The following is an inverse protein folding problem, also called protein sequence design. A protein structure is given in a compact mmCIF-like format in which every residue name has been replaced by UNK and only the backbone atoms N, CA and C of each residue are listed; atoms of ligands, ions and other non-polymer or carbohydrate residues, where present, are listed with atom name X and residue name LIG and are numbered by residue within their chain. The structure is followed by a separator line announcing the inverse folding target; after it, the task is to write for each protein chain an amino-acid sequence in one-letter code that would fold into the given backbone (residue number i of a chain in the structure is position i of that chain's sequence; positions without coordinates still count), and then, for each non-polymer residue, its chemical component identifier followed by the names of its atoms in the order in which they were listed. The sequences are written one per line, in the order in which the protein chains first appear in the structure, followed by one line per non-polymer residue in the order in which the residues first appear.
data_IF_595017834134
#
_entry.id   IF_595017834134
#
_cell.length_a   1.000
_cell.length_b   1.000
_cell.length_c   1.000
_cell.angle_alpha   90.00
_cell.angle_beta   90.00
_cell.angle_gamma   90.00
#
_symmetry.space_group_name_H-M   'P 1'
#
loop_
_entity.id
_entity.type
_entity.pdbx_description
1 polymer ?
#
# COMPACT_ATOMS: atom_id res chain seq x y z
N UNK A 1 -46.76 7.54 -33.83
CA UNK A 1 -45.08 7.10 -35.27
C UNK A 1 -44.25 8.45 -34.45
N UNK A 2 -43.37 7.48 -34.07
CA UNK A 2 -42.08 7.89 -34.41
C UNK A 2 -41.42 8.64 -32.76
N UNK A 3 -40.63 7.77 -31.83
CA UNK A 3 -39.93 8.28 -31.47
C UNK A 3 -38.86 8.11 -32.09
N UNK A 4 -37.53 8.73 -31.75
CA UNK A 4 -36.44 9.36 -31.92
C UNK A 4 -35.63 10.85 -31.49
N UNK A 5 -34.26 10.68 -31.26
CA UNK A 5 -33.75 11.54 -30.93
C UNK A 5 -33.35 11.87 -29.40
N UNK A 6 -32.60 11.88 -28.69
CA UNK A 6 -30.93 11.83 -29.00
C UNK A 6 -29.96 11.57 -28.11
N UNK A 7 -28.95 10.57 -28.38
CA UNK A 7 -27.75 10.00 -27.58
C UNK A 7 -26.91 10.73 -27.96
N UNK A 8 -25.71 11.05 -27.31
CA UNK A 8 -24.51 11.92 -27.59
C UNK A 8 -23.84 13.18 -27.11
N UNK A 9 -23.93 13.68 -26.06
CA UNK A 9 -22.89 14.94 -26.03
C UNK A 9 -22.87 14.73 -24.14
N UNK A 10 -21.56 15.05 -23.61
CA UNK A 10 -20.94 15.22 -22.50
C UNK A 10 -19.63 14.59 -22.16
N UNK A 11 -19.30 14.33 -23.26
CA UNK A 11 -17.20 13.90 -23.26
C UNK A 11 -16.34 15.31 -23.62
N UNK A 12 -16.16 15.87 -23.25
CA UNK A 12 -15.17 16.65 -23.64
C UNK A 12 -14.72 18.03 -22.49
N UNK A 13 -14.84 18.47 -21.52
CA UNK A 13 -14.66 19.79 -20.77
C UNK A 13 -13.89 19.57 -19.67
N UNK A 14 -13.14 18.77 -19.26
CA UNK A 14 -12.02 18.91 -18.47
C UNK A 14 -10.58 18.44 -18.50
N UNK A 15 -9.92 18.70 -20.07
CA UNK A 15 -8.51 18.48 -20.66
C UNK A 15 -7.82 19.70 -20.84
N UNK A 16 -8.55 21.34 -20.42
CA UNK A 16 -7.28 22.33 -21.00
C UNK A 16 -7.53 23.17 -19.50
N UNK A 17 -8.16 22.86 -18.59
CA UNK A 17 -7.42 23.36 -17.33
C UNK A 17 -5.87 22.67 -16.40
N UNK A 18 -5.02 21.76 -17.46
CA UNK A 18 -4.06 20.88 -17.02
C UNK A 18 -2.41 21.83 -17.94
N UNK A 19 -2.95 22.83 -18.58
CA UNK A 19 -1.29 22.99 -19.23
C UNK A 19 -1.36 24.78 -19.24
N UNK A 20 -1.51 25.69 -17.99
CA UNK A 20 -1.46 26.82 -17.78
C UNK A 20 -1.11 27.20 -16.50
N UNK A 21 -0.77 25.85 -15.99
CA UNK A 21 -0.44 26.75 -14.48
C UNK A 21 1.12 26.12 -13.88
N UNK A 22 2.00 25.64 -14.73
CA UNK A 22 3.10 25.24 -14.17
C UNK A 22 4.21 25.97 -13.89
N UNK A 23 4.20 26.40 -12.48
CA UNK A 23 5.00 27.26 -11.88
C UNK A 23 6.43 26.09 -11.84
N UNK A 24 7.51 26.82 -12.53
CA UNK A 24 8.62 25.93 -11.82
C UNK A 24 8.83 25.96 -10.47
N UNK A 25 9.02 24.66 -9.91
CA UNK A 25 9.58 24.27 -8.62
C UNK A 25 11.43 24.54 -8.93
N UNK A 26 11.57 25.63 -7.93
CA UNK A 26 13.03 25.89 -7.66
C UNK A 26 13.57 24.46 -6.98
N UNK A 27 14.33 23.71 -7.58
CA UNK A 27 14.70 22.58 -6.59
C UNK A 27 15.96 23.58 -5.50
N UNK A 28 15.91 22.97 -4.49
CA UNK A 28 16.83 23.35 -3.04
C UNK A 28 18.05 22.96 -4.17
N UNK A 29 19.05 23.77 -3.81
CA UNK A 29 20.14 23.14 -4.28
C UNK A 29 21.29 23.08 -2.74
N UNK A 30 21.79 21.43 -3.26
CA UNK A 30 22.81 21.24 -2.05
C UNK A 30 22.25 19.57 -1.64
N UNK A 31 21.21 18.95 -1.74
CA UNK A 31 20.88 17.53 -1.57
C UNK A 31 22.22 16.84 -2.69
N UNK A 32 22.53 16.21 -2.12
CA UNK A 32 23.34 15.03 -2.49
C UNK A 32 22.71 13.85 -3.65
N UNK A 33 22.27 13.67 -4.82
CA UNK A 33 21.04 12.56 -5.07
C UNK A 33 21.62 11.37 -3.84
N UNK A 34 20.16 10.83 -3.28
CA UNK A 34 20.24 9.53 -2.83
C UNK A 34 20.55 8.96 -3.52
N UNK A 35 21.25 7.52 -2.69
CA UNK A 35 21.70 6.27 -4.35
C UNK A 35 21.91 5.25 -3.11
N UNK A 36 21.51 3.76 -3.54
CA UNK A 36 21.63 3.13 -2.67
C UNK A 36 23.00 2.67 -3.47
N UNK A 37 24.03 1.72 -2.41
CA UNK A 37 25.19 0.89 -2.45
C UNK A 37 24.95 -0.07 -3.01
N UNK A 38 25.73 -0.63 -3.97
CA UNK A 38 25.50 -2.24 -4.21
C UNK A 38 24.64 -2.98 -3.41
N UNK A 39 25.18 -3.35 -2.29
CA UNK A 39 24.49 -3.92 -1.40
C UNK A 39 23.17 -3.63 -0.76
N UNK A 40 22.86 -2.25 -0.69
CA UNK A 40 21.22 -2.04 -0.33
C UNK A 40 20.63 -2.17 -1.65
N UNK A 41 21.00 -2.06 -2.67
CA UNK A 41 20.51 -2.56 -4.11
C UNK A 41 19.98 -4.01 -4.09
N UNK A 42 21.03 -4.66 -3.39
CA UNK A 42 20.65 -6.30 -3.63
C UNK A 42 19.65 -6.64 -2.38
N UNK A 43 19.75 -5.93 -1.62
CA UNK A 43 18.27 -5.85 -0.85
C UNK A 43 17.20 -5.44 -1.10
N UNK A 44 16.97 -4.63 -1.53
CA UNK A 44 15.78 -4.10 -2.64
C UNK A 44 15.67 -4.74 -3.37
N UNK A 45 16.15 -5.73 -4.33
CA UNK A 45 15.80 -6.42 -5.76
C UNK A 45 15.50 -7.80 -4.79
N UNK A 46 15.53 -8.47 -3.77
CA UNK A 46 15.68 -9.38 -2.84
C UNK A 46 13.87 -9.53 -2.53
N UNK A 47 13.03 -7.81 -1.99
CA UNK A 47 11.87 -7.68 -2.16
C UNK A 47 11.34 -7.91 -3.18
N UNK A 48 11.81 -6.58 -4.19
CA UNK A 48 10.92 -7.01 -5.78
C UNK A 48 10.93 -8.31 -6.37
N UNK A 49 11.64 -9.69 -5.85
CA UNK A 49 11.64 -10.42 -6.73
C UNK A 49 10.55 -11.53 -6.01
N UNK A 50 10.15 -11.12 -4.68
CA UNK A 50 8.77 -11.22 -3.77
C UNK A 50 7.60 -10.62 -4.27
N UNK A 51 7.66 -9.31 -4.79
CA UNK A 51 6.93 -8.62 -5.08
C UNK A 51 6.35 -8.97 -6.44
N UNK A 52 7.53 -9.55 -7.55
CA UNK A 52 6.81 -9.73 -8.97
C UNK A 52 6.49 -11.33 -8.79
N UNK A 53 6.62 -11.97 -7.88
CA UNK A 53 6.18 -13.55 -7.43
C UNK A 53 4.96 -13.49 -7.80
N UNK A 54 3.69 -14.19 -8.56
CA UNK A 54 2.55 -14.02 -8.54
C UNK A 54 2.35 -14.92 -7.49
N UNK A 55 0.48 -14.75 -6.78
CA UNK A 55 0.21 -16.01 -5.66
C UNK A 55 0.03 -16.96 -6.79
N UNK A 56 0.23 -18.10 -6.71
CA UNK A 56 0.22 -19.75 -7.10
C UNK A 56 -0.76 -20.38 -5.99
N UNK A 57 -1.90 -20.27 -6.32
CA UNK A 57 -2.84 -21.59 -5.84
C UNK A 57 -2.22 -23.30 -5.66
N UNK A 58 -1.63 -23.45 -6.72
CA UNK A 58 -0.66 -24.64 -6.65
C UNK A 58 0.18 -25.22 -5.75
N UNK A 59 0.76 -24.30 -5.57
CA UNK A 59 2.16 -23.89 -4.29
C UNK A 59 1.68 -24.15 -3.15
N UNK A 60 2.10 -25.16 -2.47
CA UNK A 60 1.71 -25.12 -0.61
C UNK A 60 2.34 -24.17 -0.14
N UNK A 61 3.51 -23.66 -0.22
CA UNK A 61 3.91 -22.90 0.62
C UNK A 61 2.88 -21.30 0.36
N UNK A 62 2.81 -21.32 -0.83
CA UNK A 62 1.61 -19.61 -0.67
C UNK A 62 0.44 -20.19 -0.41
N UNK A 63 0.18 -21.02 -0.13
CA UNK A 63 -1.52 -21.48 0.20
C UNK A 63 -1.32 -21.49 1.74
N UNK A 64 -0.33 -22.16 2.40
CA UNK A 64 0.05 -22.18 3.78
C UNK A 64 0.48 -20.77 4.28
N UNK A 65 0.92 -19.93 3.78
CA UNK A 65 1.36 -18.08 4.11
C UNK A 65 -0.25 -17.56 4.15
N UNK A 66 -0.81 -18.17 2.84
CA UNK A 66 -2.62 -17.25 3.27
C UNK A 66 -3.40 -17.75 4.19
N UNK A 67 -3.36 -19.09 4.61
CA UNK A 67 -4.40 -20.12 5.16
C UNK A 67 -3.63 -19.39 7.30
N UNK A 68 -2.04 -18.72 7.03
CA UNK A 68 -1.42 -18.31 8.34
C UNK A 68 -2.12 -16.94 8.59
N UNK A 69 -2.62 -15.87 7.46
CA UNK A 69 -3.03 -14.94 7.46
C UNK A 69 -3.99 -14.72 7.60
N UNK A 70 -5.17 -15.76 7.20
CA UNK A 70 -6.62 -16.43 7.55
C UNK A 70 -6.57 -16.10 8.80
N UNK A 71 -5.86 -17.26 9.73
CA UNK A 71 -5.62 -17.68 11.32
C UNK A 71 -5.05 -16.27 12.21
N UNK A 72 -4.16 -15.71 11.38
CA UNK A 72 -3.47 -14.31 12.44
C UNK A 72 -5.11 -13.34 12.36
N UNK A 73 -5.96 -12.98 11.61
CA UNK A 73 -6.92 -11.88 11.62
C UNK A 73 -8.25 -12.47 11.69
N UNK A 74 -8.19 -14.19 12.39
CA UNK A 74 -9.65 -14.48 12.64
C UNK A 74 -10.35 -14.43 12.72
N UNK A 75 -10.37 -13.28 14.07
CA UNK A 75 -10.93 -12.54 14.86
C UNK A 75 -11.58 -11.24 13.98
N UNK A 76 -10.85 -10.56 13.50
CA UNK A 76 -11.60 -9.43 12.27
C UNK A 76 -13.03 -10.16 11.33
N UNK A 77 -11.96 -11.13 10.29
CA UNK A 77 -12.53 -11.70 9.41
C UNK A 77 -13.53 -12.75 9.61
N UNK A 78 -14.11 -13.56 11.30
CA UNK A 78 -14.96 -14.04 11.04
C UNK A 78 -16.34 -13.23 12.18
N UNK A 79 -15.59 -12.10 12.71
CA UNK A 79 -16.54 -11.34 13.17
C UNK A 79 -17.91 -12.07 13.81
N UNK A 80 -18.72 -12.12 12.52
CA UNK A 80 -20.21 -12.18 12.27
C UNK A 80 -20.57 -13.88 11.97
N UNK A 81 -19.69 -14.49 11.31
CA UNK A 81 -19.70 -15.53 10.27
C UNK A 81 -18.51 -16.50 10.39
N UNK A 82 -18.82 -17.78 9.97
CA UNK A 82 -17.72 -18.78 10.31
C UNK A 82 -17.19 -18.63 8.78
N UNK A 83 -17.65 -18.17 7.75
CA UNK A 83 -17.02 -18.14 6.42
C UNK A 83 -15.51 -16.58 6.14
N UNK A 84 -14.80 -16.31 6.18
CA UNK A 84 -13.90 -15.26 6.18
C UNK A 84 -14.51 -14.11 5.45
N UNK A 85 -14.84 -13.03 5.67
CA UNK A 85 -14.86 -11.53 4.98
C UNK A 85 -14.12 -11.00 5.11
N UNK A 86 -13.50 -10.45 3.86
CA UNK A 86 -11.77 -10.41 3.76
C UNK A 86 -11.84 -8.82 3.43
N UNK A 87 -13.19 -7.91 3.49
CA UNK A 87 -13.59 -6.75 3.24
C UNK A 87 -13.26 -5.97 4.48
N UNK A 88 -13.49 -6.87 5.35
CA UNK A 88 -13.04 -6.41 7.11
C UNK A 88 -11.45 -6.07 7.29
N UNK A 89 -10.97 -6.82 6.54
CA UNK A 89 -9.28 -6.36 6.94
C UNK A 89 -9.05 -5.58 5.71
N UNK A 90 -9.80 -4.82 5.02
CA UNK A 90 -9.48 -3.54 4.01
C UNK A 90 -9.25 -4.09 2.41
N UNK A 91 -9.70 -5.23 2.22
CA UNK A 91 -9.51 -6.41 0.63
C UNK A 91 -10.79 -5.70 -0.25
N UNK A 92 -10.42 -5.50 -1.41
CA UNK A 92 -11.46 -5.28 -2.40
C UNK A 92 -12.59 -6.34 -2.43
N UNK A 93 -12.63 -7.60 -2.11
CA UNK A 93 -13.35 -8.69 -2.55
C UNK A 93 -13.85 -9.42 -1.01
N UNK A 94 -14.81 -9.98 -0.98
CA UNK A 94 -15.29 -10.40 0.56
C UNK A 94 -14.66 -11.89 0.76
N UNK A 95 -15.01 -12.56 -0.79
CA UNK A 95 -14.61 -14.04 -0.96
C UNK A 95 -12.85 -14.43 -0.81
N UNK A 96 -12.21 -13.74 -1.33
CA UNK A 96 -10.39 -14.10 -1.58
C UNK A 96 -9.81 -12.57 -1.58
N UNK A 97 -9.09 -12.56 -1.54
CA UNK A 97 -7.77 -11.55 -1.48
C UNK A 97 -7.01 -11.78 -2.45
N UNK A 98 -7.34 -12.85 -3.80
CA UNK A 98 -6.33 -13.07 -4.46
C UNK A 98 -5.73 -12.09 -5.52
N UNK A 99 -6.83 -11.22 -5.71
CA UNK A 99 -6.81 -10.37 -6.69
C UNK A 99 -6.38 -8.97 -6.43
N UNK A 100 -6.13 -8.87 -5.07
CA UNK A 100 -5.25 -7.73 -4.35
C UNK A 100 -3.62 -7.66 -4.27
N UNK A 101 -3.53 -8.65 -4.23
CA UNK A 101 -1.48 -9.42 -4.60
C UNK A 101 -1.40 -9.08 -5.70
N UNK A 102 -1.71 -8.62 -7.12
CA UNK A 102 -1.07 -8.33 -8.24
C UNK A 102 0.01 -7.24 -8.27
N UNK A 103 -0.35 -6.14 -7.72
CA UNK A 103 1.27 -5.47 -7.06
C UNK A 103 1.91 -5.62 -6.19
N UNK A 104 2.05 -6.42 -5.74
CA UNK A 104 2.96 -7.20 -4.36
C UNK A 104 3.26 -8.22 -4.53
N UNK A 105 2.50 -9.31 -5.06
CA UNK A 105 2.56 -10.36 -5.15
C UNK A 105 3.27 -11.70 -4.16
N UNK A 106 3.62 -12.39 -3.84
CA UNK A 106 3.90 -12.74 -2.47
C UNK A 106 4.15 -12.23 -1.30
N UNK A 107 5.05 -10.82 -1.92
CA UNK A 107 5.61 -10.17 -1.03
C UNK A 107 3.67 -9.27 -0.08
N UNK A 108 3.24 -9.50 -0.55
CA UNK A 108 2.05 -8.79 0.18
C UNK A 108 1.52 -9.64 1.39
N UNK A 109 1.61 -11.19 1.26
CA UNK A 109 1.47 -12.05 2.31
C UNK A 109 2.91 -11.89 3.59
N UNK A 110 3.72 -11.95 3.16
CA UNK A 110 5.11 -11.64 3.97
C UNK A 110 4.79 -10.63 4.77
N UNK A 111 4.68 -9.47 4.45
CA UNK A 111 4.45 -8.32 5.16
C UNK A 111 3.06 -8.24 5.86
N UNK A 112 1.72 -8.72 5.54
CA UNK A 112 0.78 -8.75 6.41
C UNK A 112 0.94 -9.93 7.59
N UNK A 113 2.01 -11.09 7.19
CA UNK A 113 2.39 -12.20 8.58
C UNK A 113 3.33 -11.33 9.55
N UNK A 114 4.47 -10.24 8.94
CA UNK A 114 5.27 -9.58 9.52
C UNK A 114 5.02 -8.61 10.53
N UNK A 115 4.20 -7.50 9.84
CA UNK A 115 3.45 -5.91 10.36
C UNK A 115 2.86 -6.59 11.55
N UNK A 116 3.21 -5.54 12.43
CA UNK A 116 2.62 -5.78 13.44
C UNK A 116 1.58 -4.74 14.41
N UNK A 117 1.20 -3.95 13.16
CA UNK A 117 0.71 -2.61 13.61
C UNK A 117 -0.76 -2.79 13.65
N UNK A 118 -1.20 -4.18 13.07
CA UNK A 118 -2.83 -3.96 13.27
C UNK A 118 -3.90 -3.85 14.81
N UNK A 119 -3.09 -4.07 15.89
CA UNK A 119 -3.83 -3.81 17.10
C UNK A 119 -4.46 -2.90 17.64
N UNK A 120 -2.89 -1.49 16.82
CA UNK A 120 -3.08 -0.19 17.31
C UNK A 120 -3.87 -0.05 16.33
N UNK A 121 -4.46 -0.06 15.29
CA UNK A 121 -5.58 0.49 14.08
C UNK A 121 -6.71 -0.57 14.32
N UNK A 122 -6.91 -1.53 15.03
CA UNK A 122 -8.03 -2.43 14.97
C UNK A 122 -9.54 -1.51 15.41
N UNK A 123 -10.10 -0.68 16.14
CA UNK A 123 -10.89 0.63 16.48
C UNK A 123 -11.57 0.72 14.93
N UNK A 124 -10.10 1.59 14.46
CA UNK A 124 -10.32 2.39 13.07
C UNK A 124 -10.60 1.42 11.84
N UNK A 125 -10.35 0.41 12.01
CA UNK A 125 -10.62 -0.59 10.81
C UNK A 125 -11.64 -1.25 11.79
N UNK A 126 -12.18 -1.36 12.41
CA UNK A 126 -13.91 -2.29 12.98
C UNK A 126 -14.79 -0.99 12.82
N UNK A 127 -14.19 -0.05 12.80
CA UNK A 127 -15.86 1.06 12.66
C UNK A 127 -15.64 1.24 11.34
N UNK A 128 -14.91 0.40 10.13
CA UNK A 128 -14.91 0.95 9.03
C UNK A 128 -14.39 1.78 8.38
N UNK A 129 -13.45 2.32 9.26
CA UNK A 129 -12.54 3.66 8.92
C UNK A 129 -11.06 3.34 8.44
N UNK A 130 -10.73 2.18 8.53
CA UNK A 130 -9.10 2.02 7.82
C UNK A 130 -9.17 0.46 6.99
N UNK A 131 -8.77 1.00 5.77
CA UNK A 131 -8.68 -0.13 5.15
C UNK A 131 -7.49 -0.80 5.00
N UNK A 132 -7.10 -1.35 5.99
CA UNK A 132 -5.40 -1.50 6.48
C UNK A 132 -4.76 -2.67 5.44
N UNK A 133 -5.63 -3.56 4.58
CA UNK A 133 -4.11 -3.89 3.78
C UNK A 133 -4.32 -3.75 2.34
N UNK A 134 -5.31 -2.93 2.06
CA UNK A 134 -4.82 -2.00 1.23
C UNK A 134 -3.75 -1.30 1.56
N UNK A 135 -4.34 -0.23 2.49
CA UNK A 135 -3.00 0.57 2.66
C UNK A 135 -1.81 -0.02 3.26
N UNK A 136 -1.50 -1.10 3.80
CA UNK A 136 -0.20 -2.08 3.56
C UNK A 136 0.17 -1.93 2.40
N UNK A 137 -0.59 -2.78 1.29
CA UNK A 137 -0.06 -3.08 -0.03
C UNK A 137 0.35 -1.85 -0.52
N UNK A 138 -0.44 -0.76 -0.42
CA UNK A 138 -0.11 0.33 -1.50
C UNK A 138 0.95 1.31 -0.94
N UNK A 139 1.26 1.39 0.51
CA UNK A 139 2.82 1.90 1.06
C UNK A 139 3.77 1.18 0.63
N UNK A 140 3.40 -0.21 1.06
CA UNK A 140 4.63 -1.18 0.29
C UNK A 140 5.35 -0.59 -1.28
N UNK A 141 3.97 -0.92 -1.60
CA UNK A 141 4.36 -0.42 -3.37
C UNK A 141 5.25 0.87 -3.49
N UNK A 142 4.35 1.74 -2.92
CA UNK A 142 4.95 2.96 -3.55
C UNK A 142 6.64 2.93 -2.94
N UNK A 143 6.67 2.61 -1.88
CA UNK A 143 8.16 2.51 -0.57
C UNK A 143 8.79 1.75 -1.95
N UNK A 144 8.88 0.35 -2.50
CA UNK A 144 9.68 0.02 -2.97
C UNK A 144 10.07 0.31 -4.51
N UNK A 145 8.97 1.37 -5.11
CA UNK A 145 8.85 2.26 -6.78
C UNK A 145 9.83 3.01 -6.39
N UNK A 146 9.74 3.96 -4.91
CA UNK A 146 10.68 5.17 -4.70
C UNK A 146 12.09 4.87 -4.24
N UNK A 147 12.51 3.32 -3.81
CA UNK A 147 13.47 2.96 -3.28
C UNK A 147 14.36 2.80 -4.96
N UNK A 148 13.91 2.28 -5.59
CA UNK A 148 13.77 1.41 -6.86
C UNK A 148 15.02 2.42 -7.90
N UNK A 149 14.06 4.15 -7.56
CA UNK A 149 14.42 5.47 -8.54
C UNK A 149 15.55 5.96 -7.84
N UNK A 150 16.32 5.49 -6.54
CA UNK A 150 16.96 6.29 -5.68
C UNK A 150 16.19 7.24 -5.26
N UNK A 151 15.28 7.33 -4.78
CA UNK A 151 13.99 8.39 -4.12
C UNK A 151 14.15 8.07 -2.85
N UNK A 152 15.27 9.35 -1.78
CA UNK A 152 14.90 8.84 -0.81
C UNK A 152 13.23 8.64 0.12
N UNK A 153 13.08 7.53 0.72
CA UNK A 153 11.81 7.20 1.61
C UNK A 153 12.10 7.51 3.06
N UNK A 154 13.19 7.98 3.47
CA UNK A 154 13.47 7.72 4.66
C UNK A 154 13.58 6.56 5.38
N UNK A 155 13.64 5.11 4.34
CA UNK A 155 13.81 3.90 4.74
C UNK A 155 15.53 4.24 4.39
N UNK A 156 16.17 2.93 5.11
CA UNK A 156 17.77 3.13 5.28
C UNK A 156 18.15 1.81 5.18
N UNK A 157 18.12 1.18 4.08
CA UNK A 157 18.35 -0.08 3.62
C UNK A 157 19.67 -0.67 4.12
N UNK A 158 19.81 -2.20 5.06
CA UNK A 158 20.85 -2.26 5.62
C UNK A 158 22.03 -2.52 4.54
N UNK A 159 23.65 -1.85 5.20
CA UNK A 159 24.33 -1.52 4.15
C UNK A 159 25.36 -3.28 4.15
N UNK A 160 24.70 -4.49 4.67
CA UNK A 160 25.18 -5.91 4.37
C UNK A 160 24.32 -6.69 3.81
N UNK A 161 24.50 -7.97 3.45
CA UNK A 161 23.94 -8.97 3.00
C UNK A 161 22.90 -9.09 4.30
N UNK A 162 21.31 -8.47 3.83
CA UNK A 162 20.53 -8.93 5.52
C UNK A 162 19.98 -10.52 4.84
N UNK A 163 19.78 -11.29 5.58
CA UNK A 163 18.67 -12.67 5.82
C UNK A 163 17.37 -11.81 5.54
N UNK A 164 16.54 -12.67 4.94
CA UNK A 164 15.11 -12.26 3.77
C UNK A 164 14.01 -12.02 5.01
N UNK A 165 14.50 -12.93 6.19
CA UNK A 165 13.71 -12.47 7.75
C UNK A 165 13.90 -11.23 7.81
N UNK A 166 15.08 -11.17 8.52
CA UNK A 166 15.76 -9.53 8.89
C UNK A 166 15.06 -8.32 8.27
N UNK A 167 15.38 -8.30 6.77
CA UNK A 167 14.50 -7.03 6.27
C UNK A 167 13.37 -6.81 5.77
N UNK A 168 12.50 -8.19 5.68
CA UNK A 168 11.09 -8.18 5.99
C UNK A 168 10.51 -7.37 7.04
N UNK A 169 11.32 -7.60 8.58
CA UNK A 169 10.74 -7.21 9.69
C UNK A 169 11.36 -5.91 9.71
N UNK A 170 12.09 -5.22 9.07
CA UNK A 170 12.85 -3.93 9.32
C UNK A 170 11.61 -3.20 8.22
N UNK A 171 11.45 -3.41 7.43
CA UNK A 171 10.48 -2.54 6.23
C UNK A 171 9.35 -3.26 6.51
N UNK A 172 8.83 -4.52 7.28
CA UNK A 172 7.10 -4.08 8.05
C UNK A 172 7.59 -3.16 9.33
N UNK A 173 8.39 -3.18 10.09
CA UNK A 173 7.95 -1.85 10.87
C UNK A 173 8.53 -0.55 10.24
N UNK A 174 9.29 0.14 9.89
CA UNK A 174 9.26 1.45 8.94
C UNK A 174 8.10 1.53 7.87
N UNK A 175 6.86 0.42 7.12
CA UNK A 175 5.91 0.36 6.49
C UNK A 175 4.53 0.73 8.18
N UNK A 176 5.01 -0.13 9.12
CA UNK A 176 4.06 0.47 10.67
C UNK A 176 3.92 1.46 10.57
N UNK A 177 5.29 2.26 10.65
CA UNK A 177 5.21 3.36 10.99
C UNK A 177 4.36 4.50 10.32
N UNK A 178 4.34 4.37 9.24
CA UNK A 178 3.88 4.75 7.69
C UNK A 178 2.34 4.41 7.87
N UNK A 179 2.31 4.01 8.26
CA UNK A 179 0.47 3.42 8.57
C UNK A 179 -0.22 3.97 9.72
N UNK A 180 0.55 3.96 10.69
CA UNK A 180 0.49 4.95 12.07
C UNK A 180 0.06 6.18 12.07
N UNK A 181 1.11 6.90 10.73
CA UNK A 181 1.13 8.20 10.22
C UNK A 181 -0.09 9.11 9.83
N UNK A 182 -0.68 8.05 8.83
CA UNK A 182 -1.60 7.91 7.98
C UNK A 182 -2.69 7.54 8.69
N UNK A 183 -2.81 6.61 9.60
CA UNK A 183 -4.24 6.82 10.54
C UNK A 183 -4.26 7.65 11.35
N UNK A 184 -3.25 8.72 12.01
CA UNK A 184 -3.36 9.78 12.91
C UNK A 184 -3.80 11.02 12.08
N UNK A 185 -3.25 10.98 10.55
CA UNK A 185 -3.74 12.04 9.49
C UNK A 185 -5.41 11.63 9.31
N UNK A 186 -5.51 10.69 8.94
CA UNK A 186 -7.06 10.19 8.63
C UNK A 186 -8.24 10.64 9.72
N UNK A 187 -7.56 9.90 11.12
CA UNK A 187 -8.37 10.58 12.57
C UNK A 187 -8.86 12.06 12.59
N UNK A 188 -7.53 12.47 12.48
CA UNK A 188 -7.62 14.12 12.66
C UNK A 188 -8.59 14.82 11.53
N UNK A 189 -8.49 14.23 10.59
CA UNK A 189 -9.58 14.70 9.19
C UNK A 189 -11.09 15.13 9.59
N UNK A 190 -11.23 13.63 10.79
CA UNK A 190 -12.66 13.85 11.32
C UNK A 190 -13.71 12.98 10.18
N UNK A 191 -13.58 13.13 8.80
CA UNK A 191 -14.18 12.67 7.94
C UNK A 191 -14.58 10.86 7.67
N UNK A 192 -14.96 10.72 6.41
CA UNK A 192 -14.95 9.27 6.02
C UNK A 192 -14.12 8.72 5.45
N UNK A 193 -13.16 8.02 6.14
CA UNK A 193 -11.79 7.75 6.16
C UNK A 193 -11.29 7.29 4.29
N UNK A 194 -12.47 6.43 3.81
CA UNK A 194 -12.37 5.98 2.68
C UNK A 194 -12.86 6.87 1.80
N UNK A 195 -13.50 7.88 1.83
CA UNK A 195 -13.72 9.13 1.30
C UNK A 195 -12.47 10.32 1.12
N UNK A 196 -11.74 10.25 2.28
CA UNK A 196 -10.77 11.27 2.55
C UNK A 196 -9.68 10.54 2.53
N UNK A 197 -9.40 9.43 2.24
CA UNK A 197 -8.44 8.49 1.36
C UNK A 197 -7.28 9.25 0.56
N UNK A 198 -7.84 9.24 -0.76
CA UNK A 198 -6.55 9.67 -1.92
C UNK A 198 -6.23 11.30 -1.68
N UNK A 199 -7.22 12.33 -0.76
CA UNK A 199 -6.51 13.53 -0.42
C UNK A 199 -5.51 13.65 1.15
N UNK A 200 -5.87 12.65 1.62
CA UNK A 200 -4.99 12.84 2.67
C UNK A 200 -3.75 11.81 2.71
N UNK A 201 -3.77 10.70 1.55
CA UNK A 201 -2.70 10.43 0.74
C UNK A 201 -1.68 10.72 0.17
N UNK A 202 -2.39 11.82 -0.78
CA UNK A 202 -1.52 13.00 -1.43
C UNK A 202 -0.62 14.00 -0.86
N UNK A 203 -1.54 14.45 0.51
CA UNK A 203 -1.06 15.61 1.37
C UNK A 203 0.68 14.12 1.88
N UNK A 204 0.46 13.39 2.18
CA UNK A 204 1.11 12.62 3.08
C UNK A 204 2.11 12.69 2.30
N UNK A 205 2.25 12.12 0.61
CA UNK A 205 2.96 11.90 -0.22
C UNK A 205 4.20 13.38 -0.34
N UNK A 206 3.12 14.39 -0.39
CA UNK A 206 3.65 15.80 -0.67
C UNK A 206 4.43 16.06 0.84
N UNK A 207 3.98 15.31 1.93
CA UNK A 207 4.78 16.07 2.86
C UNK A 207 6.51 15.01 3.25
N UNK A 208 5.90 14.30 2.53
CA UNK A 208 7.26 13.51 2.48
C UNK A 208 8.36 13.28 1.19
N UNK A 209 8.39 14.00 0.45
CA UNK A 209 8.42 14.24 -0.83
C UNK A 209 8.79 13.25 -1.91
N UNK A 210 7.40 12.68 -1.71
CA UNK A 210 7.05 11.35 -2.63
C UNK A 210 6.33 11.70 -4.04
N UNK A 211 6.19 12.89 -4.18
CA UNK A 211 6.03 13.63 -5.56
C UNK A 211 6.99 14.22 -6.29
#
# INVERSE_FOLDING_TARGET
MFFTSWSLALGLCTLVGLLLFRRPQRKPSGMTPYKLSPVQRYNLELLQTLARTPYDPQNTIHRDKLRLVERNFSDVLCKSTFEPDWRRLGFQRSESPITDFRALGILALDMLLTSKVFPEIQEMADTGGFPYALVLITLTFDFLNLASRDIDTGFIFPDHEAELDDLLREVAAFVDSLILDLAARLERAGGQPLLEFPSIYKEFKHARGWC
#
